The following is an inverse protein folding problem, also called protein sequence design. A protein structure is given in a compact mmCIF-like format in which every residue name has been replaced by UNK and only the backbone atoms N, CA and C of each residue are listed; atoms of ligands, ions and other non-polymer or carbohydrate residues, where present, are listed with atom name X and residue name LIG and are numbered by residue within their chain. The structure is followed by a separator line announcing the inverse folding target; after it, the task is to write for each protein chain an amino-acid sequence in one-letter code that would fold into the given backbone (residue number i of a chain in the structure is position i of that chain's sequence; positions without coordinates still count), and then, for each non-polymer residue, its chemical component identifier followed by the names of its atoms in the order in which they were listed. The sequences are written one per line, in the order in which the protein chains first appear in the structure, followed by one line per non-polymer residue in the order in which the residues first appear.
data_IF_117340428433
#
_entry.id   IF_117340428433
#
_cell.length_a   1.000
_cell.length_b   1.000
_cell.length_c   1.000
_cell.angle_alpha   90.00
_cell.angle_beta   90.00
_cell.angle_gamma   90.00
#
_symmetry.space_group_name_H-M   'P 1'
#
loop_
_entity.id
_entity.type
_entity.pdbx_description
1 polymer ?
#
# COMPACT_ATOMS: atom_id res chain seq x y z
N UNK A 1 -52.53 4.35 42.56
CA UNK A 1 -52.19 3.80 41.34
C UNK A 1 -50.73 4.41 41.14
N UNK A 2 -49.88 3.50 41.04
CA UNK A 2 -48.33 3.85 40.02
C UNK A 2 -47.65 5.28 40.39
N UNK A 3 -46.60 5.34 41.07
CA UNK A 3 -44.98 5.76 40.96
C UNK A 3 -43.99 4.67 40.01
N UNK A 4 -42.72 4.86 39.60
CA UNK A 4 -42.71 6.54 38.58
C UNK A 4 -41.52 6.24 37.71
N UNK A 5 -41.49 6.51 36.51
CA UNK A 5 -40.60 5.42 35.63
C UNK A 5 -40.98 6.97 34.57
N UNK A 6 -39.28 7.52 33.50
CA UNK A 6 -38.31 7.16 33.68
C UNK A 6 -37.19 8.42 33.22
N UNK A 7 -36.10 8.90 33.87
CA UNK A 7 -35.20 9.67 33.38
C UNK A 7 -34.43 8.69 32.04
N UNK A 8 -34.80 9.24 31.09
CA UNK A 8 -33.48 8.87 29.82
C UNK A 8 -33.21 9.49 29.00
N UNK A 9 -31.93 10.78 28.68
CA UNK A 9 -31.10 10.01 28.21
C UNK A 9 -30.79 10.18 27.31
N UNK A 10 -30.78 11.23 26.28
CA UNK A 10 -29.49 11.30 25.89
C UNK A 10 -29.18 9.98 24.22
N UNK A 11 -28.46 10.64 23.00
CA UNK A 11 -28.47 9.89 22.16
C UNK A 11 -29.40 9.56 21.06
N UNK A 12 -29.85 10.28 19.85
CA UNK A 12 -28.80 10.53 19.02
C UNK A 12 -28.41 9.89 18.30
N UNK A 13 -29.29 8.45 17.92
CA UNK A 13 -29.30 7.94 16.82
C UNK A 13 -29.41 8.26 15.10
N UNK A 14 -28.07 8.57 14.49
CA UNK A 14 -28.40 9.28 13.47
C UNK A 14 -28.48 7.56 12.81
N UNK A 15 -29.70 7.00 12.36
CA UNK A 15 -30.11 6.07 11.32
C UNK A 15 -29.62 6.38 10.21
N UNK A 16 -28.19 5.66 9.61
CA UNK A 16 -27.83 6.05 8.04
C UNK A 16 -29.10 4.89 7.46
N UNK A 17 -29.84 5.09 6.85
CA UNK A 17 -30.43 4.63 5.77
C UNK A 17 -29.73 4.17 4.54
N UNK A 18 -28.82 2.94 4.76
CA UNK A 18 -28.36 2.23 3.78
C UNK A 18 -28.88 1.47 2.73
N UNK A 19 -29.07 2.27 2.06
CA UNK A 19 -30.08 2.10 0.64
C UNK A 19 -29.15 0.71 -0.13
N UNK A 20 -29.80 -0.62 0.40
CA UNK A 20 -28.94 -1.85 -0.27
C UNK A 20 -30.41 -1.73 -1.55
N UNK A 21 -30.08 -1.24 -2.46
CA UNK A 21 -30.57 -1.40 -3.76
C UNK A 21 -29.99 -2.75 -4.19
N UNK A 22 -30.45 -3.99 -4.52
CA UNK A 22 -29.98 -5.47 -4.84
C UNK A 22 -29.99 -4.84 -6.44
N UNK A 23 -28.89 -6.54 -6.75
CA UNK A 23 -28.40 -6.77 -7.92
C UNK A 23 -27.66 -5.63 -9.13
N UNK A 24 -26.44 -5.71 -8.47
CA UNK A 24 -25.27 -5.93 -9.84
C UNK A 24 -24.68 -7.54 -9.72
N UNK A 25 -25.05 -8.28 -10.44
CA UNK A 25 -24.19 -9.62 -10.27
C UNK A 25 -22.42 -9.13 -9.86
N UNK A 26 -21.40 -9.98 -9.65
CA UNK A 26 -20.63 -10.09 -9.48
C UNK A 26 -19.92 -10.75 -11.26
N UNK A 27 -20.26 -9.40 -11.91
CA UNK A 27 -19.42 -10.16 -13.28
C UNK A 27 -18.02 -10.16 -13.40
N UNK A 28 -17.76 -11.51 -13.23
CA UNK A 28 -16.95 -12.37 -13.54
C UNK A 28 -16.72 -12.43 -14.78
N UNK A 29 -17.39 -11.65 -15.67
CA UNK A 29 -17.47 -11.30 -17.30
C UNK A 29 -16.19 -10.48 -17.40
N UNK A 30 -14.90 -10.61 -17.76
CA UNK A 30 -14.30 -10.34 -18.87
C UNK A 30 -14.17 -9.05 -18.92
N UNK A 31 -14.00 -8.19 -17.48
CA UNK A 31 -13.36 -6.79 -17.26
C UNK A 31 -12.25 -7.11 -18.46
N UNK A 32 -12.26 -6.73 -19.83
CA UNK A 32 -10.82 -6.08 -20.75
C UNK A 32 -10.20 -5.43 -19.69
N UNK A 33 -9.07 -6.06 -19.81
CA UNK A 33 -8.14 -5.23 -18.66
C UNK A 33 -7.65 -4.22 -19.49
N UNK A 34 -7.80 -2.91 -19.41
CA UNK A 34 -7.16 -2.12 -20.31
C UNK A 34 -5.44 -2.49 -20.02
N UNK A 35 -4.68 -2.15 -21.05
CA UNK A 35 -3.18 -2.03 -20.82
C UNK A 35 -2.56 -1.45 -19.26
N UNK A 36 -3.21 -0.44 -19.09
CA UNK A 36 -3.04 0.37 -17.81
C UNK A 36 -2.94 -0.24 -16.43
N UNK A 37 -4.35 -1.37 -16.32
CA UNK A 37 -4.56 -2.45 -14.99
C UNK A 37 -3.13 -3.66 -15.14
N UNK A 38 -2.93 -3.94 -15.80
CA UNK A 38 -2.39 -5.31 -16.57
C UNK A 38 -0.88 -4.43 -15.80
N UNK A 39 -0.28 -3.24 -16.49
CA UNK A 39 0.63 -2.28 -15.99
C UNK A 39 0.91 -2.05 -14.20
N UNK A 40 -0.14 -1.54 -13.96
CA UNK A 40 0.37 -1.45 -12.69
C UNK A 40 -0.15 -2.73 -11.58
N UNK A 41 -0.65 -3.30 -12.12
CA UNK A 41 -0.47 -5.12 -11.17
C UNK A 41 1.38 -5.41 -11.57
N UNK A 42 1.56 -5.26 -12.55
CA UNK A 42 2.92 -5.87 -12.78
C UNK A 42 3.98 -4.82 -11.75
N UNK A 43 3.79 -3.99 -12.13
CA UNK A 43 4.75 -2.70 -11.34
C UNK A 43 4.49 -3.02 -9.61
N UNK A 44 3.10 -3.69 -9.27
CA UNK A 44 2.83 -3.59 -7.78
C UNK A 44 4.12 -4.57 -7.86
N UNK A 45 3.89 -6.25 -8.63
CA UNK A 45 4.46 -7.33 -8.73
C UNK A 45 6.30 -7.20 -8.67
N UNK A 46 6.56 -5.93 -9.06
CA UNK A 46 7.58 -6.13 -9.35
C UNK A 46 8.65 -5.77 -8.41
N UNK A 47 8.07 -4.07 -7.72
CA UNK A 47 8.11 -4.08 -6.49
C UNK A 47 7.93 -4.47 -5.04
N UNK A 48 7.38 -5.95 -4.83
CA UNK A 48 7.19 -6.51 -4.19
C UNK A 48 8.45 -7.74 -4.25
N UNK A 49 8.78 -7.90 -5.51
CA UNK A 49 9.96 -9.04 -5.69
C UNK A 49 11.32 -8.00 -5.59
N UNK A 50 11.50 -6.82 -6.02
CA UNK A 50 12.66 -6.73 -5.59
C UNK A 50 13.22 -6.05 -4.37
N UNK A 51 12.09 -5.58 -3.40
CA UNK A 51 11.87 -5.21 -2.52
C UNK A 51 12.23 -6.66 -1.16
N UNK A 52 11.37 -8.04 -1.84
CA UNK A 52 11.78 -9.10 -1.34
C UNK A 52 12.91 -9.45 -1.71
N UNK A 53 13.64 -9.67 -2.74
CA UNK A 53 15.51 -10.18 -3.03
C UNK A 53 16.12 -9.03 -2.13
N UNK A 54 15.98 -7.79 -2.20
CA UNK A 54 16.83 -6.43 -0.92
C UNK A 54 16.68 -6.60 0.19
N UNK A 55 15.43 -7.44 1.22
CA UNK A 55 14.89 -7.44 2.14
C UNK A 55 15.76 -7.21 3.32
N UNK A 56 16.54 -9.05 3.34
CA UNK A 56 18.02 -8.90 3.81
C UNK A 56 18.95 -7.79 4.23
N UNK A 57 19.16 -6.80 3.27
CA UNK A 57 20.29 -5.75 3.08
C UNK A 57 19.55 -4.90 4.19
N UNK A 58 17.87 -4.35 3.44
CA UNK A 58 17.87 -3.12 4.11
C UNK A 58 16.93 -3.81 5.48
N UNK A 59 17.00 -5.09 6.13
CA UNK A 59 16.70 -5.40 7.55
C UNK A 59 17.90 -5.04 7.91
N UNK A 60 19.05 -5.30 7.27
CA UNK A 60 20.56 -5.13 8.35
C UNK A 60 20.84 -3.64 8.27
N UNK A 61 20.89 -2.77 7.36
CA UNK A 61 20.78 -1.76 7.87
C UNK A 61 20.38 -0.87 8.42
N UNK A 62 18.92 -1.00 8.49
CA UNK A 62 17.78 -0.98 9.37
C UNK A 62 18.30 -0.91 11.24
N UNK A 63 18.68 -2.32 11.18
CA UNK A 63 19.33 -3.13 12.57
C UNK A 63 20.77 -1.99 13.35
N UNK A 64 21.58 -1.73 11.89
CA UNK A 64 22.81 -0.96 12.30
C UNK A 64 22.27 0.40 12.43
N UNK A 65 21.10 0.99 11.87
CA UNK A 65 21.23 2.52 12.29
C UNK A 65 20.43 2.66 13.75
N UNK A 66 19.54 1.42 13.63
CA UNK A 66 19.01 1.45 15.05
C UNK A 66 20.46 0.91 16.39
N UNK A 67 20.93 0.37 15.97
CA UNK A 67 21.92 0.33 16.99
C UNK A 67 23.26 1.42 17.22
N UNK A 68 23.55 2.54 16.05
CA UNK A 68 24.31 3.43 16.13
C UNK A 68 24.13 4.50 17.01
N UNK A 69 24.88 4.84 17.56
CA UNK A 69 24.99 6.18 18.64
C UNK A 69 26.13 7.41 17.84
N UNK A 70 26.72 7.18 16.55
CA UNK A 70 27.32 7.75 16.02
C UNK A 70 26.33 8.54 15.80
N UNK A 71 26.59 9.95 15.60
CA UNK A 71 25.62 10.90 14.84
C UNK A 71 25.96 10.74 13.01
N UNK A 72 26.96 10.99 12.65
CA UNK A 72 27.95 11.52 11.83
C UNK A 72 28.02 9.65 10.94
N UNK A 73 27.96 8.51 11.60
CA UNK A 73 28.00 7.11 11.31
C UNK A 73 26.51 6.95 11.08
N UNK A 74 25.24 7.41 11.76
CA UNK A 74 24.06 7.34 11.52
C UNK A 74 23.43 8.35 10.02
N UNK A 75 24.40 8.86 10.01
CA UNK A 75 24.02 10.14 8.28
C UNK A 75 24.43 9.22 7.47
N UNK A 76 25.99 8.50 7.54
CA UNK A 76 26.64 7.80 6.32
C UNK A 76 25.29 6.44 6.80
N UNK A 77 24.84 5.57 7.60
CA UNK A 77 23.50 4.35 7.45
C UNK A 77 22.65 5.14 6.74
N UNK A 78 22.22 5.82 7.01
CA UNK A 78 20.54 6.69 6.34
C UNK A 78 21.16 6.70 5.26
N UNK A 79 21.85 7.56 4.49
CA UNK A 79 22.29 8.03 3.52
C UNK A 79 22.12 6.37 2.24
N UNK A 80 23.03 5.49 2.91
CA UNK A 80 23.54 4.45 1.95
C UNK A 80 21.60 3.52 2.26
N UNK A 81 20.65 3.52 3.45
CA UNK A 81 19.77 2.85 3.33
C UNK A 81 18.47 3.74 2.31
N UNK A 82 18.97 4.95 1.84
CA UNK A 82 18.12 5.83 1.44
C UNK A 82 18.55 5.79 -0.39
N UNK A 83 19.92 5.41 -0.56
CA UNK A 83 20.73 4.71 -1.93
C UNK A 83 19.71 3.72 -2.24
N UNK A 84 20.05 2.80 -1.46
CA UNK A 84 19.52 1.56 -1.72
C UNK A 84 18.08 1.38 -1.96
N UNK A 85 17.46 1.95 -1.42
CA UNK A 85 15.41 2.20 -1.86
C UNK A 85 15.43 2.63 -2.73
N UNK A 86 16.36 4.30 -3.49
CA UNK A 86 16.25 4.67 -4.85
C UNK A 86 16.62 3.89 -5.66
N UNK A 87 17.44 2.83 -5.51
CA UNK A 87 18.08 2.00 -6.87
C UNK A 87 16.87 1.07 -6.62
N UNK A 88 16.40 0.18 -6.10
CA UNK A 88 15.24 -0.54 -5.93
C UNK A 88 13.98 0.07 -6.66
N UNK A 89 13.62 1.38 -6.03
CA UNK A 89 12.57 2.29 -6.91
C UNK A 89 12.87 2.64 -8.72
N UNK A 90 14.14 2.58 -8.65
CA UNK A 90 14.71 2.60 -10.28
C UNK A 90 14.30 1.76 -11.01
N UNK A 91 14.92 0.40 -10.33
CA UNK A 91 14.61 -0.55 -11.34
C UNK A 91 13.37 -1.01 -11.11
N UNK A 92 12.28 -0.61 -10.35
CA UNK A 92 11.33 -1.48 -10.52
C UNK A 92 10.42 -0.14 -11.88
N UNK A 93 10.64 0.76 -11.67
CA UNK A 93 10.45 2.23 -12.66
C UNK A 93 11.05 1.08 -14.14
N UNK A 94 12.20 0.93 -14.38
CA UNK A 94 12.75 0.44 -15.44
C UNK A 94 11.72 -0.59 -16.67
N UNK A 95 11.72 -1.45 -15.10
CA UNK A 95 11.16 -2.89 -15.34
C UNK A 95 9.99 -2.47 -15.97
N UNK A 96 8.99 -2.13 -15.24
CA UNK A 96 7.90 -1.59 -15.71
C UNK A 96 7.51 -0.74 -16.71
N UNK A 97 8.55 0.10 -17.39
CA UNK A 97 9.03 0.78 -18.63
C UNK A 97 8.77 -0.27 -19.50
N UNK A 98 9.67 -0.68 -19.68
CA UNK A 98 9.81 -2.24 -20.40
C UNK A 98 8.53 -2.55 -21.04
N UNK A 99 7.66 -3.40 -19.82
CA UNK A 99 6.18 -4.06 -19.92
C UNK A 99 4.94 -2.96 -20.16
N UNK A 100 5.48 -1.78 -19.55
CA UNK A 100 4.15 -1.02 -20.19
C UNK A 100 4.47 -0.23 -21.62
N UNK A 101 5.61 -0.10 -22.56
CA UNK A 101 5.93 0.40 -23.34
C UNK A 101 5.39 -0.61 -24.65
N UNK A 102 5.34 -1.80 -24.11
CA UNK A 102 5.21 -2.92 -25.39
C UNK A 102 3.47 -2.84 -25.56
N UNK A 103 2.71 -2.31 -24.60
CA UNK A 103 1.16 -2.17 -24.73
C UNK A 103 1.31 -0.33 -25.10
N UNK A 104 0.87 -0.05 -26.45
CA UNK A 104 0.44 1.68 -26.16
C UNK A 104 -1.08 1.12 -26.70
N UNK A 105 -1.84 2.41 -25.91
CA UNK A 105 -3.28 1.82 -26.39
C UNK A 105 -4.43 2.49 -27.36
#
# INVERSE_FOLDING_TARGET
MALPAVLKTLLGVVVISVSVSAAGQIDLGSRKLRPRSECEEKFQAFGIEEYSKKSALLKQLKSEIASEKDEEKLRVLKEKEQKEIARIRQKVKDDAIEVCSENPE
#
